data_IF_629567660005
#
_entry.id   IF_629567660005
#
_cell.length_a   1.000
_cell.length_b   1.000
_cell.length_c   1.000
_cell.angle_alpha   90.00
_cell.angle_beta   90.00
_cell.angle_gamma   90.00
#
_symmetry.space_group_name_H-M   'P 1'
#
loop_
_entity.id
_entity.type
_entity.pdbx_description
1 polymer ?
#
# COMPACT_ATOMS: atom_id res chain seq x y z
N UNK A 1 22.73 1.49 -5.67
CA UNK A 1 21.38 1.84 -5.82
C UNK A 1 20.33 1.38 -7.01
N UNK A 2 19.95 -0.09 -6.96
CA UNK A 2 19.21 -0.72 -7.71
C UNK A 2 18.53 0.78 -8.70
N UNK A 3 18.32 0.92 -10.01
CA UNK A 3 17.49 1.45 -11.17
C UNK A 3 16.00 1.61 -10.67
N UNK A 4 15.13 2.20 -9.66
CA UNK A 4 13.70 2.13 -9.93
C UNK A 4 13.10 1.91 -11.03
N UNK A 5 11.98 0.56 -11.02
CA UNK A 5 11.75 0.57 -12.23
C UNK A 5 10.70 1.99 -12.54
N UNK A 6 10.68 2.02 -13.68
CA UNK A 6 9.95 2.79 -14.21
C UNK A 6 8.71 2.29 -15.33
N UNK A 7 7.34 2.12 -14.50
CA UNK A 7 6.04 0.92 -14.75
C UNK A 7 5.58 1.50 -16.07
N UNK A 8 5.60 3.24 -15.72
CA UNK A 8 5.12 3.84 -17.25
C UNK A 8 3.27 4.22 -16.58
N UNK A 9 3.02 4.11 -15.72
CA UNK A 9 1.57 4.63 -15.34
C UNK A 9 1.45 5.39 -14.07
N UNK A 10 -0.03 5.94 -14.39
CA UNK A 10 0.01 7.22 -13.14
C UNK A 10 -0.89 6.33 -11.67
N UNK A 11 -0.55 4.81 -11.89
CA UNK A 11 -0.87 4.52 -10.57
C UNK A 11 0.17 4.36 -9.82
N UNK A 12 1.37 4.32 -10.38
CA UNK A 12 2.86 4.21 -9.48
C UNK A 12 2.78 5.81 -8.46
N UNK A 13 1.79 6.94 -8.55
CA UNK A 13 1.41 7.78 -7.87
C UNK A 13 0.88 7.89 -7.05
N UNK A 14 0.54 9.07 -5.96
CA UNK A 14 -0.33 8.46 -4.75
C UNK A 14 -1.96 9.19 -5.37
N UNK A 15 -2.32 9.70 -6.43
CA UNK A 15 -3.23 10.19 -6.33
C UNK A 15 -3.95 9.02 -6.47
N UNK A 16 -5.18 8.65 -5.64
CA UNK A 16 -6.14 7.41 -5.67
C UNK A 16 -7.27 8.51 -6.22
N UNK A 17 -7.36 9.09 -7.20
CA UNK A 17 -8.90 9.42 -7.13
C UNK A 17 -9.82 7.74 -7.66
N UNK A 18 -10.67 7.74 -6.93
CA UNK A 18 -11.13 6.78 -6.83
C UNK A 18 -11.84 6.23 -8.32
N UNK A 19 -12.30 6.44 -8.79
CA UNK A 19 -12.68 6.50 -10.19
C UNK A 19 -11.46 5.65 -11.51
N UNK A 20 -10.40 5.90 -11.01
CA UNK A 20 -9.42 5.15 -11.62
C UNK A 20 -8.90 3.88 -11.36
N UNK A 21 -9.48 3.33 -10.06
CA UNK A 21 -9.56 2.17 -9.40
C UNK A 21 -10.64 0.98 -9.42
N UNK A 22 -10.25 0.12 -9.32
CA UNK A 22 -11.43 -1.21 -8.98
C UNK A 22 -10.78 -0.73 -7.32
N UNK A 23 -11.76 -0.89 -6.45
CA UNK A 23 -11.30 -1.31 -4.84
C UNK A 23 -12.11 -2.67 -4.43
N UNK A 24 -11.65 -3.40 -3.83
CA UNK A 24 -12.38 -3.96 -2.72
C UNK A 24 -11.41 -4.64 -1.54
N UNK A 25 -12.43 -4.17 -0.20
CA UNK A 25 -11.63 -4.44 0.92
C UNK A 25 -11.40 -5.92 1.18
N UNK A 26 -9.84 -5.93 1.85
CA UNK A 26 -9.91 -7.10 1.76
C UNK A 26 -10.27 -7.49 3.72
N UNK A 27 -10.12 -6.08 4.72
CA UNK A 27 -10.59 -5.76 5.89
C UNK A 27 -9.71 -4.97 6.92
N UNK A 28 -9.10 -5.21 8.25
CA UNK A 28 -8.56 -4.31 9.07
C UNK A 28 -7.38 -5.54 9.86
N UNK A 29 -6.20 -4.67 9.58
CA UNK A 29 -5.42 -5.85 10.19
C UNK A 29 -5.00 -5.18 11.93
N UNK A 30 -5.53 -5.87 12.85
CA UNK A 30 -5.56 -5.08 14.36
C UNK A 30 -4.24 -5.88 15.06
N UNK A 31 -3.53 -6.61 14.00
CA UNK A 31 -2.15 -6.95 14.96
C UNK A 31 -1.37 -5.95 15.33
N UNK A 32 -0.71 -5.86 16.65
CA UNK A 32 0.22 -5.32 17.46
C UNK A 32 -0.37 -3.97 17.86
N UNK A 33 -1.88 -4.17 17.27
CA UNK A 33 -2.27 -2.62 17.64
C UNK A 33 -2.33 -1.45 16.15
N UNK A 34 -2.00 -2.03 15.37
CA UNK A 34 -1.54 -1.55 13.39
C UNK A 34 -2.82 -0.89 13.35
N UNK A 35 -4.02 -1.51 13.45
CA UNK A 35 -5.49 -0.96 13.18
C UNK A 35 -5.33 -0.41 11.92
N UNK A 36 -4.88 -0.80 10.94
CA UNK A 36 -4.55 -0.61 9.91
C UNK A 36 -5.26 -1.50 8.57
N UNK A 37 -6.63 -0.46 7.83
CA UNK A 37 -7.59 -1.06 6.50
C UNK A 37 -6.59 -1.48 5.39
N UNK A 38 -6.97 -2.57 5.01
CA UNK A 38 -6.22 -3.44 3.96
C UNK A 38 -7.40 -3.62 3.04
N UNK A 39 -6.73 -2.92 1.77
CA UNK A 39 -7.71 -3.44 0.64
C UNK A 39 -6.96 -3.52 -1.11
N UNK A 40 -7.43 -4.16 -1.99
CA UNK A 40 -6.83 -4.65 -3.28
C UNK A 40 -7.58 -3.72 -4.01
N UNK A 41 -6.22 -2.77 -4.91
CA UNK A 41 -7.14 -1.92 -5.76
C UNK A 41 -6.46 -1.83 -7.17
N UNK A 42 -7.24 -2.46 -8.45
CA UNK A 42 -6.63 -2.48 -9.64
C UNK A 42 -6.72 -1.36 -10.35
N UNK A 43 -6.05 -0.90 -10.68
CA UNK A 43 -5.67 0.33 -11.83
C UNK A 43 -6.84 -0.32 -13.24
N UNK A 44 -7.36 0.96 -13.62
CA UNK A 44 -8.36 0.62 -14.53
C UNK A 44 -7.51 0.87 -15.99
N UNK A 45 -6.45 1.56 -16.14
CA UNK A 45 -6.08 1.89 -16.95
C UNK A 45 -4.87 1.19 -17.18
N UNK A 46 -3.73 0.59 -16.90
CA UNK A 46 -2.87 -0.68 -17.15
C UNK A 46 -2.85 -2.13 -16.43
N UNK A 47 -4.37 -2.41 -15.51
CA UNK A 47 -5.23 -3.50 -15.18
C UNK A 47 -4.12 -4.41 -13.79
N UNK A 48 -3.07 -3.32 -13.53
CA UNK A 48 -2.28 -3.81 -12.59
C UNK A 48 -2.79 -3.85 -11.18
N UNK A 49 -2.65 -5.17 -10.28
CA UNK A 49 -3.06 -4.91 -8.84
C UNK A 49 -2.26 -4.49 -8.26
N UNK A 50 -2.41 -3.81 -7.37
CA UNK A 50 -1.77 -3.30 -5.85
C UNK A 50 -2.62 -3.84 -4.68
N UNK A 51 -1.36 -4.83 -3.46
CA UNK A 51 -2.58 -4.54 -2.29
C UNK A 51 -1.77 -2.98 -1.76
N UNK A 52 -3.45 -2.06 -0.96
CA UNK A 52 -2.85 -1.22 -0.14
C UNK A 52 -3.16 -1.58 1.32
N UNK A 53 -2.07 -0.99 1.68
CA UNK A 53 -2.05 -1.13 3.49
C UNK A 53 -2.05 0.37 3.89
N UNK A 54 -2.82 0.94 4.57
CA UNK A 54 -3.57 2.16 5.15
C UNK A 54 -3.89 2.09 6.98
N UNK A 55 -2.48 3.20 7.35
CA UNK A 55 -2.35 3.39 8.73
C UNK A 55 -2.99 4.31 8.76
N UNK A 56 -4.56 4.72 9.86
CA UNK A 56 -4.91 5.24 10.50
C UNK A 56 -4.44 5.85 11.82
N UNK A 57 -4.00 7.00 12.62
CA UNK A 57 -3.57 7.24 13.32
C UNK A 57 -5.08 8.24 14.22
N UNK A 58 -6.12 7.67 15.22
CA UNK A 58 -7.16 8.27 15.84
C UNK A 58 -6.75 9.53 16.34
N UNK A 59 -5.64 9.83 16.49
CA UNK A 59 -5.13 10.77 17.52
C UNK A 59 -4.28 12.06 16.93
N UNK A 60 -3.71 11.68 15.52
CA UNK A 60 -3.17 12.54 15.19
C UNK A 60 -3.36 12.63 13.68
N UNK A 61 -3.74 13.61 12.79
CA UNK A 61 -3.87 14.17 11.58
C UNK A 61 -2.73 13.84 10.63
N UNK A 62 -1.65 13.98 11.47
CA UNK A 62 -0.37 14.38 11.00
C UNK A 62 0.66 13.29 10.86
N UNK A 63 0.23 11.89 11.06
CA UNK A 63 1.02 10.81 10.92
C UNK A 63 0.34 9.07 10.28
N UNK A 64 -0.37 10.03 9.56
CA UNK A 64 -1.24 8.67 8.05
C UNK A 64 -0.29 8.55 7.42
N UNK A 65 -0.18 7.58 7.08
CA UNK A 65 0.38 6.42 6.20
C UNK A 65 0.30 5.54 5.73
N UNK A 66 0.50 5.14 4.40
CA UNK A 66 -0.08 4.13 3.62
C UNK A 66 1.52 3.50 2.36
N UNK A 67 0.83 2.04 2.09
CA UNK A 67 2.25 1.45 1.47
C UNK A 67 0.95 0.83 0.43
N UNK A 68 1.84 0.49 -1.02
CA UNK A 68 1.07 -0.38 -1.59
C UNK A 68 2.04 -0.92 -2.85
N UNK A 69 1.72 -2.15 -2.78
CA UNK A 69 2.79 -2.64 -3.77
C UNK A 69 1.94 -3.81 -4.51
N UNK A 70 2.70 -4.42 -5.70
CA UNK A 70 2.38 -5.28 -6.38
C UNK A 70 1.99 -6.65 -6.00
N UNK A 71 0.70 -6.97 -6.49
CA UNK A 71 0.07 -8.27 -6.13
C UNK A 71 -0.11 -9.14 -7.24
N UNK A 72 0.10 -10.58 -7.24
CA UNK A 72 -0.73 -11.46 -8.46
C UNK A 72 -1.93 -11.87 -7.94
N UNK A 73 -2.80 -12.13 -8.65
CA UNK A 73 -4.22 -12.38 -8.83
C UNK A 73 -4.29 -13.78 -8.04
N UNK A 74 -3.36 -14.61 -8.22
CA UNK A 74 -3.24 -15.53 -7.24
C UNK A 74 -3.54 -15.54 -5.52
N UNK A 75 -2.48 -14.54 -5.44
CA UNK A 75 -1.79 -14.46 -4.09
C UNK A 75 -2.88 -13.16 -3.32
N UNK A 76 -3.65 -12.50 -4.23
CA UNK A 76 -5.41 -11.76 -3.48
C UNK A 76 -6.20 -12.73 -2.94
N UNK A 77 -6.19 -13.79 -4.35
CA UNK A 77 -7.30 -14.90 -3.41
C UNK A 77 -7.07 -15.34 -1.67
N UNK A 78 -5.41 -15.60 -1.47
CA UNK A 78 -5.34 -16.29 -0.40
C UNK A 78 -5.09 -15.38 0.80
N UNK A 79 -4.96 -13.69 0.25
CA UNK A 79 -4.70 -12.44 1.00
C UNK A 79 -5.20 -12.08 2.20
N UNK A 80 -4.89 -12.37 3.75
CA UNK A 80 -5.90 -11.51 4.94
C UNK A 80 -5.25 -10.43 5.22
N UNK A 81 -5.78 -9.57 6.16
CA UNK A 81 -4.93 -8.27 6.22
C UNK A 81 -4.01 -8.78 7.06
N UNK A 82 -4.11 -9.54 8.33
CA UNK A 82 -3.18 -9.95 9.31
C UNK A 82 -1.20 -10.41 8.31
N UNK A 83 -1.72 -10.89 6.94
CA UNK A 83 -0.57 -11.16 6.17
C UNK A 83 0.17 -10.32 4.91
N UNK A 84 -0.65 -8.83 5.25
CA UNK A 84 -0.68 -8.32 3.84
C UNK A 84 0.85 -7.51 4.33
N UNK A 85 1.04 -6.55 5.68
CA UNK A 85 2.14 -6.31 5.95
C UNK A 85 3.26 -7.24 5.55
N UNK A 86 4.11 -8.46 6.21
CA UNK A 86 4.43 -9.52 5.60
C UNK A 86 5.07 -9.49 4.10
N UNK A 87 3.83 -9.41 3.24
CA UNK A 87 3.39 -9.68 2.22
C UNK A 87 4.63 -8.48 2.18
N UNK A 88 4.37 -7.09 1.83
CA UNK A 88 4.95 -5.93 1.27
C UNK A 88 6.50 -5.98 1.65
N UNK A 89 6.67 -6.51 3.09
CA UNK A 89 7.99 -6.55 3.12
C UNK A 89 9.06 -7.36 2.59
N UNK A 90 8.22 -8.87 1.93
CA UNK A 90 8.48 -9.06 1.28
C UNK A 90 8.67 -9.46 -0.43
N UNK A 91 7.96 -8.16 -0.54
CA UNK A 91 8.45 -7.52 -2.35
C UNK A 91 9.92 -6.29 -2.43
N UNK A 92 10.60 -7.17 -3.60
CA UNK A 92 11.46 -6.29 -4.10
C UNK A 92 11.77 -4.88 -4.06
N UNK A 93 10.11 -4.40 -3.63
CA UNK A 93 10.50 -2.52 -3.15
C UNK A 93 8.39 -3.01 -3.04
N UNK A 94 8.23 -1.16 -2.45
CA UNK A 94 7.16 -0.82 -2.35
C UNK A 94 6.85 0.74 -2.64
N UNK A 95 6.02 1.30 -2.42
CA UNK A 95 5.77 2.77 -2.78
C UNK A 95 5.06 2.97 -1.51
N UNK A 96 5.42 3.70 -0.85
CA UNK A 96 4.86 4.39 0.95
C UNK A 96 4.10 5.77 0.36
N UNK A 97 3.57 6.42 1.25
CA UNK A 97 3.15 7.60 1.01
C UNK A 97 2.08 8.14 2.27
N UNK A 98 1.74 9.57 2.37
CA UNK A 98 0.77 9.97 3.36
C UNK A 98 1.74 11.50 3.92
N UNK A 99 1.10 11.70 5.18
CA UNK A 99 1.95 13.08 5.79
C UNK A 99 3.08 12.82 6.45
N UNK A 100 2.94 11.56 6.92
CA UNK A 100 4.21 10.88 7.02
C UNK A 100 5.33 11.10 6.30
N UNK A 101 5.15 10.81 5.48
CA UNK A 101 6.35 11.25 4.17
C UNK A 101 6.33 12.72 3.71
N UNK A 102 5.18 13.51 4.56
CA UNK A 102 5.43 14.71 3.50
C UNK A 102 5.14 14.90 2.18
N UNK A 103 3.91 14.15 2.63
CA UNK A 103 3.00 13.84 1.62
C UNK A 103 3.43 13.54 -0.35
N UNK A 104 4.62 13.61 -0.10
CA UNK A 104 5.84 12.39 -1.23
C UNK A 104 5.82 10.91 -1.32
N UNK A 105 5.64 10.51 -2.43
CA UNK A 105 5.58 9.28 -2.74
C UNK A 105 7.21 8.94 -2.57
N UNK A 106 7.56 7.70 -1.61
CA UNK A 106 9.06 7.37 -1.40
C UNK A 106 8.84 5.73 -2.02
N UNK A 107 9.75 5.19 -2.45
CA UNK A 107 10.05 3.52 -2.66
C UNK A 107 10.76 2.92 -1.57
N UNK A 108 10.16 2.27 -1.05
CA UNK A 108 10.44 1.55 0.26
C UNK A 108 10.86 0.44 -0.19
N UNK A 109 11.66 -0.75 0.65
CA UNK A 109 11.96 -1.87 0.85
C UNK A 109 12.04 -2.48 2.04
N UNK A 110 12.02 -3.80 2.31
CA UNK A 110 12.07 -4.60 3.41
C UNK A 110 11.06 -4.14 4.43
N UNK A 111 11.38 -3.87 5.50
CA UNK A 111 10.58 -3.81 6.61
C UNK A 111 9.60 -2.28 7.07
N UNK A 112 8.30 -2.27 6.87
CA UNK A 112 7.19 -1.07 6.97
C UNK A 112 7.55 -0.69 8.49
N UNK A 113 7.97 1.02 7.97
CA UNK A 113 7.99 2.15 8.59
C UNK A 113 6.59 2.41 9.55
N UNK A 114 6.20 1.63 10.56
CA UNK A 114 5.25 1.65 11.21
C UNK A 114 5.57 2.71 12.71
N UNK A 115 6.55 3.19 12.54
CA UNK A 115 7.10 3.83 13.69
C UNK A 115 6.17 5.43 14.11
N UNK A 116 5.35 5.33 15.16
CA UNK A 116 4.39 6.52 15.67
C UNK A 116 5.41 7.83 16.39
#
# INVERSE_FOLDING_TARGET
MKKLPKLGCACEKHDLIESEYRTSTVGTDSTDGRNAEVSIIQCRLCQRIWIKYSVETENSSNLNRWFKGIIAKKEVAEMKPENAAEYLENLPWYICGGEFFGNKEVFGQGKLNFEL
#
